data_IF_906120106078
#
_entry.id   IF_906120106078
#
_cell.length_a   1.000
_cell.length_b   1.000
_cell.length_c   1.000
_cell.angle_alpha   90.00
_cell.angle_beta   90.00
_cell.angle_gamma   90.00
#
_symmetry.space_group_name_H-M   'P 1'
#
loop_
_entity.id
_entity.type
_entity.pdbx_description
1 polymer ?
#
# COMPACT_ATOMS: atom_id res chain seq x y z
N UNK A 1 -10.37 13.60 5.44
CA UNK A 1 -9.84 13.37 3.97
C UNK A 1 -9.44 11.88 5.01
N UNK A 2 -10.11 10.55 4.80
CA UNK A 2 -9.79 9.27 4.66
C UNK A 2 -8.62 8.90 4.72
N UNK A 3 -7.55 8.22 6.00
CA UNK A 3 -6.79 8.24 5.97
C UNK A 3 -6.08 6.44 4.96
N UNK A 4 -7.13 5.57 4.98
CA UNK A 4 -7.14 4.88 4.00
C UNK A 4 -7.01 4.76 2.40
N UNK A 5 -7.58 6.32 2.42
CA UNK A 5 -7.45 6.35 0.46
C UNK A 5 -6.20 6.84 0.41
N UNK A 6 -5.39 7.57 0.98
CA UNK A 6 -3.82 7.92 1.07
C UNK A 6 -3.28 6.84 0.33
N UNK A 7 -2.87 5.69 0.80
CA UNK A 7 -1.95 4.97 -0.20
C UNK A 7 -2.40 4.48 -1.41
N UNK A 8 -4.03 4.16 -1.77
CA UNK A 8 -4.40 4.33 -3.30
C UNK A 8 -4.44 5.39 -3.83
N UNK A 9 -4.74 6.25 -4.08
CA UNK A 9 -4.42 7.70 -4.39
C UNK A 9 -2.55 7.85 -5.08
N UNK A 10 -2.00 7.60 -3.92
CA UNK A 10 -0.54 7.48 -4.10
C UNK A 10 -0.45 6.89 -4.83
N UNK A 11 -0.91 5.68 -4.85
CA UNK A 11 -0.27 4.39 -5.54
C UNK A 11 -1.05 4.60 -7.54
N UNK A 12 -2.22 4.94 -7.39
CA UNK A 12 -2.66 5.13 -8.40
C UNK A 12 -1.62 6.39 -9.77
N UNK A 13 -1.44 7.59 -8.97
CA UNK A 13 -0.58 8.91 -9.29
C UNK A 13 0.67 8.66 -9.85
N UNK A 14 1.48 7.45 -8.77
CA UNK A 14 2.84 7.33 -9.03
C UNK A 14 2.53 6.22 -10.28
N UNK A 15 2.01 5.17 -9.78
CA UNK A 15 1.50 4.30 -11.50
C UNK A 15 1.28 4.89 -12.60
N UNK A 16 0.73 6.09 -12.69
CA UNK A 16 0.34 6.56 -13.89
C UNK A 16 1.97 7.03 -14.32
N UNK A 17 2.27 7.88 -13.30
CA UNK A 17 3.37 8.55 -13.99
C UNK A 17 4.67 7.76 -14.55
N UNK A 18 4.70 6.48 -13.84
CA UNK A 18 5.67 5.43 -14.40
C UNK A 18 5.48 4.75 -15.81
N UNK A 19 4.03 4.63 -16.25
CA UNK A 19 3.06 4.25 -17.37
C UNK A 19 4.06 5.46 -18.59
N UNK A 20 3.12 6.11 -18.06
CA UNK A 20 3.89 7.68 -18.78
C UNK A 20 5.04 8.08 -19.41
N UNK A 21 5.92 7.86 -17.98
CA UNK A 21 7.36 7.57 -18.84
C UNK A 21 7.73 6.34 -19.66
N UNK A 22 7.28 5.28 -19.18
CA UNK A 22 7.98 3.91 -20.44
C UNK A 22 7.03 4.10 -21.22
N UNK A 23 6.09 4.49 -21.57
CA UNK A 23 5.66 4.86 -23.39
C UNK A 23 6.93 6.41 -23.51
N UNK A 24 7.11 7.72 -22.95
CA UNK A 24 7.60 8.59 -23.53
C UNK A 24 9.62 7.52 -24.14
N UNK A 25 9.86 6.96 -22.92
CA UNK A 25 11.14 6.16 -22.99
C UNK A 25 11.15 4.97 -24.65
N UNK A 26 9.57 4.74 -24.68
CA UNK A 26 9.75 3.72 -25.53
C UNK A 26 9.66 4.56 -27.29
N UNK A 27 9.64 5.71 -27.17
CA UNK A 27 9.65 6.14 -28.75
C UNK A 27 10.96 6.96 -28.60
N UNK A 28 11.57 6.94 -27.84
CA UNK A 28 13.27 7.35 -27.69
C UNK A 28 13.87 6.60 -28.87
N UNK A 29 14.65 6.62 -29.87
CA UNK A 29 15.89 6.33 -30.53
C UNK A 29 16.32 5.60 -30.06
N UNK A 30 17.76 5.39 -30.49
CA UNK A 30 19.16 4.79 -29.67
C UNK A 30 20.05 5.54 -28.87
N UNK A 31 20.23 6.95 -30.25
CA UNK A 31 20.94 8.03 -29.29
C UNK A 31 20.19 8.75 -28.44
N UNK A 32 19.16 9.08 -28.15
CA UNK A 32 18.97 9.43 -27.19
C UNK A 32 18.32 9.06 -25.93
N UNK A 33 18.36 7.50 -26.19
CA UNK A 33 17.64 6.81 -25.38
C UNK A 33 19.79 6.65 -24.33
N UNK A 34 20.74 6.47 -25.55
CA UNK A 34 21.81 6.53 -24.98
C UNK A 34 22.56 7.92 -23.95
N UNK A 35 22.20 8.72 -24.83
CA UNK A 35 22.35 10.52 -24.09
C UNK A 35 21.19 10.44 -22.20
N UNK A 36 19.85 9.75 -22.36
CA UNK A 36 19.51 9.92 -21.23
C UNK A 36 19.84 8.85 -20.45
N UNK A 37 20.42 7.82 -20.63
CA UNK A 37 20.93 6.49 -19.75
C UNK A 37 22.69 7.44 -19.22
N UNK A 38 23.45 7.71 -19.65
CA UNK A 38 24.53 8.58 -19.50
C UNK A 38 24.34 10.00 -18.93
N UNK A 39 23.26 10.31 -18.88
CA UNK A 39 22.83 11.52 -17.58
C UNK A 39 22.10 11.36 -16.50
N UNK A 40 21.90 9.99 -16.67
CA UNK A 40 20.90 9.65 -15.35
C UNK A 40 21.86 9.91 -13.76
N UNK A 41 21.61 10.53 -13.12
CA UNK A 41 22.50 10.68 -12.18
C UNK A 41 22.40 9.46 -10.94
N UNK A 42 23.70 8.90 -10.72
CA UNK A 42 24.47 8.21 -10.10
C UNK A 42 24.27 8.08 -9.12
N UNK A 43 23.11 8.17 -8.21
CA UNK A 43 22.50 8.59 -6.87
C UNK A 43 23.12 7.25 -5.71
N UNK A 44 24.09 7.56 -5.36
CA UNK A 44 25.34 5.96 -4.34
C UNK A 44 24.52 6.85 -3.24
N UNK A 45 23.53 6.41 -2.72
CA UNK A 45 22.90 6.82 -0.90
C UNK A 45 23.24 5.79 0.03
N UNK A 46 24.80 6.14 0.57
CA UNK A 46 25.33 5.65 1.59
C UNK A 46 24.29 4.90 2.86
N UNK A 47 23.22 5.83 3.18
CA UNK A 47 22.29 5.73 4.18
C UNK A 47 21.18 4.93 4.10
N UNK A 48 21.50 3.78 5.03
CA UNK A 48 20.95 3.07 5.51
C UNK A 48 19.67 3.69 5.90
N UNK A 49 18.38 3.52 5.63
CA UNK A 49 17.22 3.80 6.44
C UNK A 49 16.70 2.48 7.08
N UNK A 50 15.83 2.44 8.37
CA UNK A 50 15.41 1.09 8.56
C UNK A 50 13.95 0.78 7.41
N UNK A 51 13.83 -0.28 7.13
CA UNK A 51 12.94 -1.00 6.10
C UNK A 51 11.21 -0.78 6.25
N UNK A 52 10.79 -0.03 7.03
CA UNK A 52 9.95 0.52 7.29
C UNK A 52 9.53 1.93 6.39
N UNK A 53 10.43 2.61 6.15
CA UNK A 53 10.53 3.78 5.23
C UNK A 53 10.75 3.53 3.85
N UNK A 54 11.01 1.70 3.52
CA UNK A 54 10.74 1.85 2.01
C UNK A 54 9.60 0.95 1.31
N UNK A 55 8.90 0.36 2.69
CA UNK A 55 7.67 -0.34 2.68
C UNK A 55 6.42 0.27 1.30
N UNK A 56 6.06 2.19 2.11
CA UNK A 56 4.89 2.91 1.14
C UNK A 56 5.96 2.57 0.04
N UNK A 57 7.20 3.81 -0.51
CA UNK A 57 7.94 3.45 -1.83
C UNK A 57 7.67 2.25 -3.07
N UNK A 58 7.71 1.08 -1.88
CA UNK A 58 7.58 -0.08 -2.77
C UNK A 58 6.42 -0.56 -2.88
N UNK A 59 4.97 0.51 -1.98
CA UNK A 59 3.76 -0.12 -2.41
C UNK A 59 2.89 0.97 -3.51
N UNK A 60 4.05 2.01 -3.77
CA UNK A 60 3.21 3.33 -4.64
C UNK A 60 4.20 3.32 -6.25
N UNK A 61 5.24 3.02 -6.11
CA UNK A 61 6.08 3.10 -7.20
C UNK A 61 6.05 1.61 -7.59
N UNK A 62 5.99 0.46 -6.74
CA UNK A 62 6.58 -1.11 -7.40
C UNK A 62 5.38 -1.66 -7.81
N UNK A 63 4.29 -1.75 -6.94
CA UNK A 63 3.37 -2.38 -6.60
C UNK A 63 1.98 -1.75 -7.53
N UNK A 64 2.21 -0.10 -7.40
CA UNK A 64 1.43 0.82 -7.79
C UNK A 64 1.48 0.68 -9.39
N UNK A 65 2.70 0.60 -9.74
CA UNK A 65 3.11 0.70 -11.50
C UNK A 65 2.17 -0.48 -11.69
N UNK A 66 2.66 -2.03 -11.42
CA UNK A 66 1.85 -3.00 -11.84
C UNK A 66 0.55 -2.94 -11.44
N UNK A 67 -0.09 -2.66 -10.66
CA UNK A 67 -1.22 -2.26 -10.72
C UNK A 67 -1.99 -1.42 -11.66
N UNK A 68 -1.60 -0.59 -12.43
CA UNK A 68 -1.83 0.61 -13.43
C UNK A 68 -1.40 -0.27 -14.86
N UNK A 69 -0.13 -1.21 -15.00
CA UNK A 69 -0.30 -1.64 -16.12
C UNK A 69 -1.10 -2.69 -16.52
N UNK A 70 -1.66 -3.25 -15.40
CA UNK A 70 -2.96 -4.65 -15.67
C UNK A 70 -4.16 -3.56 -15.69
N UNK A 71 -4.68 -2.53 -15.08
CA UNK A 71 -5.79 -1.55 -15.12
C UNK A 71 -5.37 -0.88 -16.78
N UNK A 72 -4.33 -0.73 -17.22
CA UNK A 72 -4.24 -0.63 -18.48
C UNK A 72 -4.58 -1.44 -19.65
N UNK A 73 -4.03 -2.55 -19.48
CA UNK A 73 -4.09 -3.70 -20.48
C UNK A 73 -5.69 -4.03 -20.10
N UNK A 74 -6.54 -4.00 -19.45
CA UNK A 74 -8.03 -4.42 -19.10
C UNK A 74 -9.05 -3.72 -20.00
N UNK A 75 -8.78 -1.45 -19.96
CA UNK A 75 -9.62 -1.22 -20.57
C UNK A 75 -8.41 -0.04 -20.76
N UNK A 76 -7.48 0.02 -20.97
CA UNK A 76 -6.65 1.32 -21.65
C UNK A 76 -6.90 2.43 -21.13
N UNK A 77 -6.44 3.50 -21.48
CA UNK A 77 -6.71 4.77 -20.55
C UNK A 77 -7.89 5.15 -20.09
N UNK A 78 -9.18 4.43 -20.91
CA UNK A 78 -10.74 4.90 -19.58
C UNK A 78 -10.69 4.43 -18.62
N UNK A 79 -10.06 2.90 -18.50
CA UNK A 79 -9.80 2.16 -17.22
C UNK A 79 -9.18 2.94 -15.88
N UNK A 80 -7.98 4.11 -16.43
CA UNK A 80 -7.46 4.66 -15.87
C UNK A 80 -7.85 5.61 -15.39
N UNK A 81 -8.52 6.26 -16.21
CA UNK A 81 -8.99 7.54 -15.42
C UNK A 81 -9.85 7.09 -14.73
N UNK A 82 -10.65 6.32 -14.79
CA UNK A 82 -11.80 5.83 -14.20
C UNK A 82 -11.23 5.41 -11.96
N UNK A 83 -9.51 4.64 -12.47
CA UNK A 83 -9.64 4.61 -11.21
C UNK A 83 -9.20 5.94 -10.08
N UNK A 84 -9.09 6.59 -10.93
CA UNK A 84 -8.98 8.03 -9.80
C UNK A 84 -10.12 8.29 -8.92
N UNK A 85 -11.33 7.66 -9.32
CA UNK A 85 -12.52 7.64 -9.17
C UNK A 85 -12.79 6.52 -8.27
N UNK A 86 -12.36 5.49 -8.27
CA UNK A 86 -12.55 4.12 -7.72
C UNK A 86 -11.19 3.90 -7.12
N UNK A 87 -10.72 4.31 -6.00
CA UNK A 87 -9.15 4.36 -5.08
C UNK A 87 -9.41 2.52 -4.99
N UNK A 88 -7.95 1.98 -5.02
CA UNK A 88 -7.95 1.07 -4.41
C UNK A 88 -7.47 0.75 -3.08
N UNK A 89 -7.66 -0.22 -2.47
CA UNK A 89 -7.10 -0.50 -0.95
C UNK A 89 -5.49 -0.86 -1.16
N UNK A 90 -4.80 -0.67 0.29
CA UNK A 90 -3.37 -1.64 0.18
C UNK A 90 -3.39 -2.72 -0.69
N UNK A 91 -4.71 -3.68 -0.03
CA UNK A 91 -4.46 -5.37 -0.85
C UNK A 91 -4.54 -5.21 -2.24
N UNK A 92 -5.62 -4.20 -2.43
CA UNK A 92 -5.70 -4.50 -3.84
C UNK A 92 -4.43 -3.84 -4.55
N UNK A 93 -4.04 -2.95 -4.30
CA UNK A 93 -2.29 -2.81 -4.95
C UNK A 93 -1.77 -3.78 -4.97
N UNK A 94 -1.35 -4.37 -3.56
CA UNK A 94 -0.82 -5.67 -3.74
C UNK A 94 -1.33 -6.56 -4.57
N UNK A 95 -2.50 -6.99 -4.83
CA UNK A 95 -2.74 -7.89 -5.60
C UNK A 95 -3.62 -7.13 -6.61
N UNK A 96 -3.68 -6.76 -7.61
CA UNK A 96 -4.12 -5.98 -8.84
C UNK A 96 -5.88 -7.17 -9.29
N UNK A 97 -5.36 -8.26 -9.00
CA UNK A 97 -6.67 -9.14 -9.74
C UNK A 97 -8.13 -8.95 -8.94
N UNK A 98 -7.58 -8.40 -7.59
CA UNK A 98 -8.87 -8.46 -6.61
C UNK A 98 -9.25 -6.98 -6.85
N UNK A 99 -8.40 -5.74 -7.41
CA UNK A 99 -9.28 -4.56 -7.41
C UNK A 99 -9.92 -4.68 -9.03
N UNK A 100 -9.65 -5.29 -10.18
CA UNK A 100 -10.47 -6.15 -11.43
C UNK A 100 -11.67 -6.58 -10.98
N UNK A 101 -11.51 -7.32 -10.17
CA UNK A 101 -12.99 -8.22 -9.90
C UNK A 101 -13.77 -7.16 -8.54
N UNK A 102 -13.36 -6.21 -8.16
CA UNK A 102 -13.77 -4.97 -7.35
C UNK A 102 -14.34 -5.77 -6.11
N UNK A 103 -13.57 -6.77 -5.50
CA UNK A 103 -13.36 -7.16 -4.25
C UNK A 103 -13.40 -6.20 -2.94
N UNK A 104 -14.67 -6.28 -2.41
CA UNK A 104 -15.10 -5.47 -1.09
C UNK A 104 -13.75 -5.59 0.29
N UNK A 105 -13.75 -4.23 0.33
CA UNK A 105 -13.03 -4.67 1.77
C UNK A 105 -14.16 -4.71 3.08
N UNK A 106 -13.54 -5.75 3.95
CA UNK A 106 -14.59 -5.59 5.01
C UNK A 106 -14.60 -5.25 6.40
N UNK A 107 -15.53 -4.42 6.25
CA UNK A 107 -15.31 -3.59 7.58
C UNK A 107 -15.08 -4.29 8.64
N UNK A 108 -14.65 -4.29 9.28
CA UNK A 108 -14.47 -5.40 10.77
C UNK A 108 -14.43 -4.13 11.76
N UNK A 109 -15.85 -4.52 12.82
CA UNK A 109 -15.96 -3.61 13.65
C UNK A 109 -15.51 -4.39 15.22
N UNK A 110 -14.57 -3.37 16.09
CA UNK A 110 -14.25 -3.84 17.12
C UNK A 110 -14.62 -3.28 18.08
N UNK A 111 -15.28 -3.18 19.40
CA UNK A 111 -15.94 -2.79 20.16
C UNK A 111 -14.91 -2.12 21.99
N UNK A 112 -15.24 -1.13 21.94
CA UNK A 112 -14.27 -0.45 22.93
C UNK A 112 -14.34 -1.10 24.38
N UNK A 113 -13.04 -1.52 24.88
CA UNK A 113 -13.34 -1.97 26.21
C UNK A 113 -13.42 -1.31 27.64
N UNK A 114 -14.34 -1.93 27.96
CA UNK A 114 -14.04 -1.10 29.59
C UNK A 114 -13.03 -1.78 30.42
N UNK A 115 -12.23 -0.86 30.82
CA UNK A 115 -10.78 -1.62 31.51
C UNK A 115 -10.49 -0.86 32.82
N UNK A 116 -10.70 -1.34 33.79
CA UNK A 116 -10.16 -0.69 35.14
C UNK A 116 -9.39 -0.11 35.83
N UNK A 117 -8.13 -0.24 34.59
CA UNK A 117 -6.70 0.63 34.93
C UNK A 117 -6.27 1.25 33.91
N UNK A 118 -7.13 1.40 33.23
CA UNK A 118 -6.67 1.86 31.41
C UNK A 118 -7.27 2.72 30.43
N UNK A 119 -7.54 3.45 30.25
CA UNK A 119 -8.24 4.61 29.33
C UNK A 119 -8.27 4.59 28.17
N UNK A 120 -8.96 4.48 27.31
CA UNK A 120 -9.35 4.65 25.75
C UNK A 120 -8.24 5.72 25.24
N UNK A 121 -7.08 5.26 24.39
CA UNK A 121 -6.82 6.35 23.32
C UNK A 121 -7.70 7.05 22.10
N UNK A 122 -7.32 5.83 21.17
CA UNK A 122 -7.70 5.98 20.06
C UNK A 122 -8.13 4.42 19.19
N UNK A 123 -9.05 4.32 17.96
CA UNK A 123 -9.41 3.33 17.30
C UNK A 123 -9.19 3.43 15.83
N UNK A 124 -8.61 2.45 14.94
CA UNK A 124 -8.80 2.72 13.61
C UNK A 124 -9.21 1.20 13.21
N UNK A 125 -8.79 1.27 11.47
CA UNK A 125 -8.76 0.20 10.86
C UNK A 125 -7.04 -0.93 10.67
N UNK A 126 -7.14 -1.70 10.31
CA UNK A 126 -5.78 -2.30 9.80
C UNK A 126 -6.17 -2.21 8.26
N UNK A 127 -5.45 -2.31 7.70
CA UNK A 127 -5.19 -2.20 6.14
C UNK A 127 -3.95 -3.40 6.17
N UNK A 128 -3.70 -3.89 4.72
CA UNK A 128 -2.71 -4.82 4.28
C UNK A 128 -1.41 -3.82 4.02
N UNK A 129 -1.34 -2.74 4.10
CA UNK A 129 -0.20 -2.13 4.15
C UNK A 129 0.10 -2.11 5.91
N UNK A 130 -0.01 -2.41 6.78
CA UNK A 130 -0.25 -2.05 8.35
C UNK A 130 0.59 -4.00 8.52
N UNK A 131 -0.54 -4.55 8.22
CA UNK A 131 0.07 -5.73 8.18
C UNK A 131 1.93 -6.17 7.58
N UNK A 132 1.89 -5.88 6.44
CA UNK A 132 3.42 -5.58 6.17
C UNK A 132 4.45 -5.12 6.73
N UNK A 133 3.95 -4.48 7.37
CA UNK A 133 5.03 -3.39 8.28
C UNK A 133 5.20 -4.08 9.41
N UNK A 134 4.25 -4.97 10.31
CA UNK A 134 4.22 -6.07 11.20
C UNK A 134 5.43 -6.78 11.21
N UNK A 135 4.89 -7.69 9.83
CA UNK A 135 5.40 -9.07 9.60
C UNK A 135 6.77 -8.63 8.80
N UNK A 136 7.14 -7.56 7.98
CA UNK A 136 8.23 -8.05 7.17
C UNK A 136 9.45 -8.50 7.91
N UNK A 137 9.80 -7.61 8.88
CA UNK A 137 10.83 -7.73 9.86
C UNK A 137 11.25 -9.31 10.41
N UNK A 138 10.08 -9.73 10.60
CA UNK A 138 10.06 -11.62 10.92
C UNK A 138 10.19 -12.72 9.88
N UNK A 139 9.63 -12.17 8.94
CA UNK A 139 9.44 -12.97 8.04
C UNK A 139 9.97 -12.47 6.36
N UNK A 140 10.29 -11.47 6.27
CA UNK A 140 11.02 -11.26 5.34
C UNK A 140 9.37 -10.70 4.58
N UNK A 141 9.70 -9.77 3.32
CA UNK A 141 8.57 -8.82 2.14
C UNK A 141 8.16 -10.17 1.63
N UNK A 142 8.88 -10.92 0.54
CA UNK A 142 7.89 -11.34 0.19
C UNK A 142 6.47 -12.65 1.07
N UNK A 143 6.92 -12.73 2.17
CA UNK A 143 6.01 -13.64 2.59
C UNK A 143 5.20 -12.98 3.96
N UNK A 144 5.86 -11.71 4.28
CA UNK A 144 4.39 -10.88 4.33
C UNK A 144 3.61 -10.11 3.84
N UNK A 145 3.38 -9.86 2.26
CA UNK A 145 2.76 -9.22 1.60
C UNK A 145 1.99 -10.35 1.21
N UNK A 146 2.50 -11.79 0.99
CA UNK A 146 1.59 -12.81 0.66
C UNK A 146 0.52 -12.93 1.63
N UNK A 147 0.80 -12.40 3.03
CA UNK A 147 -0.11 -13.13 4.11
C UNK A 147 -1.11 -11.90 4.26
N UNK A 148 -0.39 -10.26 3.64
CA UNK A 148 -1.14 -9.41 3.75
C UNK A 148 -2.15 -9.54 2.27
N UNK A 149 -2.06 -9.91 1.43
CA UNK A 149 -3.08 -10.19 0.26
C UNK A 149 -4.42 -11.14 1.00
N UNK A 150 -4.38 -11.80 1.86
CA UNK A 150 -5.05 -12.57 2.41
C UNK A 150 -5.90 -11.82 3.38
N UNK A 151 -5.94 -10.66 3.60
CA UNK A 151 -6.83 -9.63 4.32
C UNK A 151 -7.56 -9.12 3.99
N UNK A 152 -8.96 -9.48 4.82
CA UNK A 152 -10.35 -9.13 4.56
C UNK A 152 -10.12 -7.61 4.90
N UNK A 153 -9.90 -7.39 6.26
CA UNK A 153 -10.21 -6.36 6.98
C UNK A 153 -9.82 -6.49 8.32
N UNK A 154 -9.77 -5.39 9.06
CA UNK A 154 -9.12 -5.57 10.81
C UNK A 154 -9.85 -4.41 11.17
N UNK A 155 -9.42 -3.94 12.88
CA UNK A 155 -9.45 -3.06 13.26
C UNK A 155 -8.46 -2.75 14.66
N UNK A 156 -8.56 -1.81 15.46
CA UNK A 156 -7.67 -1.71 16.48
C UNK A 156 -7.90 -0.37 17.49
N UNK A 157 -7.49 -0.85 18.35
CA UNK A 157 -8.47 0.01 20.10
C UNK A 157 -7.32 0.30 20.80
N UNK A 158 -6.66 1.11 21.14
CA UNK A 158 -4.86 1.28 22.04
C UNK A 158 -6.04 1.88 23.17
N UNK A 159 -5.42 1.58 24.29
CA UNK A 159 -5.72 1.73 25.91
C UNK A 159 -4.17 2.09 26.35
N UNK A 160 -4.37 3.56 27.07
CA UNK A 160 -2.86 3.76 28.07
C UNK A 160 -3.73 3.60 29.47
N UNK A 161 -2.84 3.30 30.49
CA UNK A 161 -2.93 2.96 31.89
C UNK A 161 -2.30 4.87 32.50
N UNK A 162 -2.14 4.51 33.58
CA UNK A 162 -1.38 5.57 35.07
C UNK A 162 -0.17 5.74 35.07
N UNK A 163 0.71 4.62 34.57
CA UNK A 163 2.07 4.00 34.23
C UNK A 163 2.55 4.27 32.78
N UNK A 164 1.48 4.95 32.09
CA UNK A 164 1.66 4.72 30.86
C UNK A 164 2.27 3.85 29.69
N UNK A 165 1.87 2.56 30.41
CA UNK A 165 1.78 0.66 29.59
C UNK A 165 0.86 1.30 28.66
N UNK A 166 0.97 0.67 27.29
CA UNK A 166 0.00 1.09 26.44
C UNK A 166 -0.47 -0.03 25.93
N UNK A 167 -1.80 -0.99 26.01
CA UNK A 167 -2.45 -2.23 25.74
C UNK A 167 -3.11 -1.89 24.30
N UNK A 168 -3.18 -2.91 23.60
CA UNK A 168 -4.07 -2.36 22.42
C UNK A 168 -4.18 -3.48 22.16
N UNK A 169 -5.95 -3.59 21.55
CA UNK A 169 -6.96 -4.87 21.03
C UNK A 169 -6.94 -4.86 19.60
N UNK A 170 -6.56 -5.71 19.04
CA UNK A 170 -6.80 -6.47 17.54
C UNK A 170 -7.38 -6.94 17.19
N UNK A 171 -8.56 -6.94 16.09
CA UNK A 171 -9.72 -7.96 15.76
C UNK A 171 -9.24 -8.02 13.86
N UNK A 172 -8.95 -9.11 13.25
CA UNK A 172 -8.54 -9.00 12.13
C UNK A 172 -9.56 -10.67 11.29
N UNK A 173 -10.00 -9.98 10.34
CA UNK A 173 -10.71 -11.02 9.95
C UNK A 173 -9.70 -11.59 8.26
N UNK A 174 -9.76 -12.77 8.08
CA UNK A 174 -9.55 -12.85 5.88
C UNK A 174 -10.40 -12.93 5.37
N UNK A 175 -10.19 -13.37 3.76
CA UNK A 175 -10.99 -13.40 3.04
C UNK A 175 -11.53 -14.87 3.43
N UNK A 176 -12.41 -14.84 2.85
CA UNK A 176 -13.05 -16.17 2.27
C UNK A 176 -12.90 -17.04 1.35
#
# INVERSE_FOLDING_TARGET
>A
DDFMDYPGRRSIMEGQADLVQAYWESTLDSYDRQQMNSERPNFNCSVSLPSYFYIPFELYYGYGGSLIKQVHTAGKMEAINESLFQLPTAEQIYSPDKYLSEEPYINVEIETLELEDYSFIDKGQIDSLDIVYLLQSKIGQVDAVNAAIGLGGGSWVDYINNENDLFMTVKIQGDN
#
